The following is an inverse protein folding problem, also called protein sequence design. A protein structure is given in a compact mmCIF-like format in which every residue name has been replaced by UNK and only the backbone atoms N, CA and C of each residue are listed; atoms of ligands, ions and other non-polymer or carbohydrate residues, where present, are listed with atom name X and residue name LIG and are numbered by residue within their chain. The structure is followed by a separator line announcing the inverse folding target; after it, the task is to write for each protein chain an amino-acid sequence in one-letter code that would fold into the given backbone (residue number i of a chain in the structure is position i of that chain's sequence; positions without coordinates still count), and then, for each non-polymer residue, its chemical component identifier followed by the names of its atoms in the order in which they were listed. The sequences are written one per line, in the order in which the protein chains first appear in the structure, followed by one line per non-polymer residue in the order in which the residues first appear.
data_IF_024432940748
#
_entry.id   IF_024432940748
#
_cell.length_a   1.000
_cell.length_b   1.000
_cell.length_c   1.000
_cell.angle_alpha   90.00
_cell.angle_beta   90.00
_cell.angle_gamma   90.00
#
_symmetry.space_group_name_H-M   'P 1'
#
loop_
_entity.id
_entity.type
_entity.pdbx_description
1 polymer ?
#
# COMPACT_ATOMS: atom_id res chain seq x y z
N UNK A 1 13.96 -11.34 42.60
CA UNK A 1 15.25 -10.48 42.99
C UNK A 1 13.94 -9.60 43.92
N UNK A 2 14.24 -9.11 44.64
CA UNK A 2 13.60 -8.45 46.02
C UNK A 2 13.93 -7.24 45.70
N UNK A 3 12.79 -6.24 45.47
CA UNK A 3 12.80 -4.73 45.74
C UNK A 3 12.84 -4.22 47.09
N UNK A 4 13.57 -3.68 47.78
CA UNK A 4 14.03 -2.64 49.12
C UNK A 4 13.84 -1.34 48.95
N UNK A 5 13.08 -0.74 49.85
CA UNK A 5 13.03 0.61 49.74
C UNK A 5 13.93 1.09 50.50
N UNK A 6 13.99 2.47 49.21
CA UNK A 6 15.43 3.65 49.59
C UNK A 6 15.36 4.05 50.82
N UNK A 7 14.22 4.36 51.40
CA UNK A 7 13.81 5.01 53.13
C UNK A 7 14.34 3.82 54.21
N UNK A 8 13.34 2.77 53.73
CA UNK A 8 13.49 1.71 55.18
C UNK A 8 14.05 0.21 54.22
N UNK A 9 15.32 0.42 54.34
CA UNK A 9 15.90 -0.69 53.80
C UNK A 9 15.73 -2.17 53.91
N UNK A 10 15.40 -2.57 55.12
CA UNK A 10 14.76 -3.56 55.63
C UNK A 10 13.50 -4.13 55.01
N UNK A 11 12.70 -3.04 54.71
CA UNK A 11 11.58 -3.36 54.27
C UNK A 11 11.12 -3.29 52.37
N UNK A 12 10.93 -4.47 52.38
CA UNK A 12 10.56 -4.97 50.89
C UNK A 12 9.16 -4.23 49.94
N UNK A 13 9.59 -3.81 49.08
CA UNK A 13 8.04 -3.02 48.23
C UNK A 13 7.21 -3.94 47.34
N UNK A 14 6.00 -3.99 48.18
CA UNK A 14 4.87 -4.69 48.20
C UNK A 14 3.74 -4.32 47.97
N UNK A 15 3.05 -3.03 47.95
CA UNK A 15 2.07 -2.01 47.98
C UNK A 15 2.17 -0.99 46.64
N UNK A 16 1.34 -0.59 45.92
CA UNK A 16 1.14 0.49 45.25
C UNK A 16 0.03 1.49 45.87
N UNK A 17 0.45 2.65 46.17
CA UNK A 17 -0.48 3.71 46.32
C UNK A 17 -1.04 4.56 45.20
N UNK A 18 -2.41 4.21 45.49
CA UNK A 18 -3.78 4.78 44.47
C UNK A 18 -3.89 6.18 43.97
N UNK A 19 -3.09 6.75 45.23
CA UNK A 19 -3.63 8.03 45.26
C UNK A 19 -2.90 9.28 44.14
N UNK A 20 -3.62 9.99 43.04
CA UNK A 20 -3.81 10.25 42.50
C UNK A 20 -1.91 11.23 42.13
N UNK A 21 -1.56 11.59 43.41
CA UNK A 21 -0.36 12.84 43.79
C UNK A 21 0.83 11.63 43.74
N UNK A 22 0.59 10.20 44.12
CA UNK A 22 1.66 9.24 44.45
C UNK A 22 1.96 8.74 43.14
N UNK A 23 0.66 7.71 43.17
CA UNK A 23 0.82 6.46 41.79
C UNK A 23 2.55 5.51 41.85
N UNK A 24 2.55 5.17 42.96
CA UNK A 24 3.92 4.49 43.11
C UNK A 24 4.02 3.59 44.20
N UNK A 25 5.00 2.98 43.59
CA UNK A 25 5.70 1.15 44.68
C UNK A 25 5.63 1.94 45.76
N UNK A 26 5.43 1.15 47.13
CA UNK A 26 5.69 1.73 48.48
C UNK A 26 5.82 0.37 49.58
N UNK A 27 6.73 0.78 51.12
CA UNK A 27 6.82 -0.23 51.96
C UNK A 27 6.20 0.09 52.25
N UNK A 28 5.85 -1.03 53.31
CA UNK A 28 4.86 -0.93 54.61
C UNK A 28 5.01 -0.04 55.34
N UNK A 29 6.22 0.46 56.22
CA UNK A 29 6.51 1.69 56.59
C UNK A 29 5.98 3.23 55.68
N UNK A 30 6.24 3.28 54.76
CA UNK A 30 5.81 4.01 53.73
C UNK A 30 4.53 4.80 53.78
N UNK A 31 3.79 3.64 54.26
CA UNK A 31 2.38 3.98 54.08
C UNK A 31 1.95 4.12 55.42
N UNK A 32 2.74 3.94 56.72
CA UNK A 32 2.41 4.59 57.80
C UNK A 32 2.57 5.99 57.91
N UNK A 33 3.85 6.38 57.30
CA UNK A 33 4.12 7.92 57.37
C UNK A 33 3.88 9.00 56.38
N UNK A 34 4.62 8.19 55.47
CA UNK A 34 4.41 9.37 53.85
C UNK A 34 3.22 9.03 53.12
N UNK A 35 2.77 8.21 53.03
CA UNK A 35 1.58 8.03 52.01
C UNK A 35 0.06 7.44 53.36
N UNK A 36 0.55 7.96 54.00
CA UNK A 36 -0.79 8.13 55.59
C UNK A 36 -2.36 8.41 54.75
N UNK A 37 -3.29 7.70 55.19
CA UNK A 37 -4.55 7.84 54.76
C UNK A 37 -4.90 7.42 53.04
N UNK A 38 -3.23 7.37 52.30
CA UNK A 38 -3.67 6.89 51.44
C UNK A 38 -4.62 5.58 50.81
N UNK A 39 -5.36 5.37 49.84
CA UNK A 39 -5.80 4.16 49.58
C UNK A 39 -4.32 3.23 48.37
N UNK A 40 -4.12 2.14 49.10
CA UNK A 40 -3.11 0.96 48.50
C UNK A 40 -3.90 -0.04 48.31
N UNK A 41 -2.86 -0.79 47.78
CA UNK A 41 -3.04 -2.25 47.18
C UNK A 41 -1.97 -3.05 46.99
N UNK A 42 -2.33 -4.60 47.41
CA UNK A 42 -0.87 -4.95 47.31
C UNK A 42 -0.05 -5.30 45.33
N UNK A 43 0.90 -4.90 45.25
CA UNK A 43 1.25 -4.86 43.80
C UNK A 43 1.10 -5.90 43.17
N UNK A 44 1.37 -6.82 43.51
CA UNK A 44 0.93 -8.34 42.90
C UNK A 44 -0.68 -8.04 42.26
N UNK A 45 -1.50 -7.81 42.66
CA UNK A 45 -3.27 -7.33 42.19
C UNK A 45 -2.82 -6.65 41.09
N UNK A 46 -2.26 -5.90 41.78
CA UNK A 46 -1.90 -4.47 39.90
C UNK A 46 -0.96 -4.77 39.29
N UNK A 47 -0.10 -5.63 39.14
CA UNK A 47 0.82 -6.20 38.42
C UNK A 47 -0.52 -7.59 37.64
N UNK A 48 -1.23 -8.06 37.85
CA UNK A 48 -2.08 -8.95 37.26
C UNK A 48 -3.39 -8.40 36.50
N UNK A 49 -3.51 -7.47 36.94
CA UNK A 49 -4.69 -6.51 36.24
C UNK A 49 -3.98 -5.56 35.14
N UNK A 50 -3.11 -4.55 35.57
CA UNK A 50 -2.04 -4.05 34.42
C UNK A 50 -1.70 -5.09 32.83
N UNK A 51 -1.48 -6.16 33.71
CA UNK A 51 -0.79 -7.41 32.49
C UNK A 51 -1.86 -7.65 31.55
N UNK A 52 -3.02 -7.51 32.23
CA UNK A 52 -4.29 -7.83 31.60
C UNK A 52 -4.75 -6.75 30.56
N UNK A 53 -4.69 -5.75 30.85
CA UNK A 53 -5.10 -4.60 30.23
C UNK A 53 -3.96 -4.47 29.09
N UNK A 54 -2.54 -4.39 29.66
CA UNK A 54 -1.75 -5.08 27.99
C UNK A 54 -2.12 -5.27 27.58
N UNK A 55 -2.14 -6.85 27.64
CA UNK A 55 -2.81 -8.37 26.54
C UNK A 55 -4.01 -7.52 25.96
N UNK A 56 -5.08 -7.16 26.57
CA UNK A 56 -5.62 -6.92 25.64
C UNK A 56 -6.04 -5.56 24.85
N UNK A 57 -5.09 -4.49 25.31
CA UNK A 57 -4.83 -3.38 24.25
C UNK A 57 -3.86 -4.17 23.27
N UNK A 58 -2.90 -4.65 23.06
CA UNK A 58 -1.97 -5.30 22.41
C UNK A 58 -2.69 -5.94 21.33
N UNK A 59 -3.81 -6.68 22.00
CA UNK A 59 -5.00 -7.29 20.54
C UNK A 59 -5.31 -6.74 20.09
N UNK A 60 -6.02 -5.29 20.47
CA UNK A 60 -7.08 -4.29 19.72
C UNK A 60 -5.33 -3.61 18.74
N UNK A 61 -4.40 -3.43 19.07
CA UNK A 61 -3.38 -2.84 18.00
C UNK A 61 -3.10 -3.59 17.13
N UNK A 62 -3.05 -5.03 17.92
CA UNK A 62 -3.18 -5.96 16.38
C UNK A 62 -3.60 -6.50 15.67
N UNK A 63 -4.71 -6.60 15.89
CA UNK A 63 -6.19 -6.36 15.18
C UNK A 63 -6.27 -5.03 13.92
N UNK A 64 -6.26 -3.46 14.46
CA UNK A 64 -6.19 -2.23 13.82
C UNK A 64 -5.00 -2.75 13.26
N UNK A 65 -4.09 -2.62 13.07
CA UNK A 65 -2.89 -3.23 12.54
C UNK A 65 -3.11 -4.09 11.03
N UNK A 66 -3.59 -5.03 11.03
CA UNK A 66 -3.94 -5.65 10.30
C UNK A 66 -4.98 -5.87 9.15
N UNK A 67 -5.84 -5.10 10.06
CA UNK A 67 -7.23 -4.33 8.51
C UNK A 67 -6.38 -3.53 7.82
N UNK A 68 -5.72 -2.43 8.75
CA UNK A 68 -4.91 -1.13 7.99
C UNK A 68 -4.25 -1.49 7.11
N UNK A 69 -3.52 -3.13 7.37
CA UNK A 69 -2.32 -3.28 5.86
C UNK A 69 -3.00 -4.25 5.16
N UNK A 70 -3.81 -4.54 5.28
CA UNK A 70 -4.95 -5.58 4.24
C UNK A 70 -5.59 -4.98 3.03
N UNK A 71 -6.13 -3.32 3.36
CA UNK A 71 -6.73 -2.44 2.71
C UNK A 71 -5.62 -2.37 1.66
N UNK A 72 -4.64 -1.56 2.06
CA UNK A 72 -3.71 -1.05 0.73
C UNK A 72 -3.10 -2.02 -0.18
N UNK A 73 -3.22 -3.51 0.49
CA UNK A 73 -2.76 -4.47 -0.40
C UNK A 73 -4.02 -4.49 -1.63
N UNK A 74 -4.77 -4.93 -1.41
CA UNK A 74 -5.51 -5.04 -2.14
C UNK A 74 -6.05 -4.00 -3.57
N UNK A 75 -5.97 -2.83 -2.64
CA UNK A 75 -6.36 -1.66 -3.50
C UNK A 75 -5.02 -1.58 -4.50
N UNK A 76 -3.81 -1.98 -3.94
CA UNK A 76 -2.41 -1.89 -5.45
C UNK A 76 -2.68 -2.79 -6.25
N UNK A 77 -3.23 -3.95 -5.97
CA UNK A 77 -3.75 -5.15 -6.72
C UNK A 77 -4.33 -4.48 -7.97
N UNK A 78 -5.59 -4.22 -7.88
CA UNK A 78 -6.41 -3.13 -8.65
C UNK A 78 -5.87 -2.52 -9.48
N UNK A 79 -5.22 -1.44 -8.60
CA UNK A 79 -4.30 -0.53 -9.42
C UNK A 79 -3.06 -0.95 -10.81
N UNK A 80 -2.94 -2.25 -10.18
CA UNK A 80 -1.88 -2.65 -11.11
C UNK A 80 -2.18 -3.60 -12.11
N UNK A 81 -3.54 -4.18 -11.98
CA UNK A 81 -4.44 -4.68 -12.86
C UNK A 81 -4.90 -3.89 -14.33
N UNK A 82 -5.76 -2.86 -13.34
CA UNK A 82 -6.33 -1.57 -14.40
C UNK A 82 -5.32 -1.12 -15.00
N UNK A 83 -3.91 -0.95 -14.50
CA UNK A 83 -2.21 0.32 -15.38
C UNK A 83 -2.63 -1.34 -16.24
N UNK A 84 -2.00 -2.45 -16.00
CA UNK A 84 -1.88 -3.34 -17.07
C UNK A 84 -2.93 -3.43 -17.94
N UNK A 85 -4.28 -3.15 -17.67
CA UNK A 85 -5.57 -3.66 -18.89
C UNK A 85 -5.12 -2.50 -20.04
N UNK A 86 -5.04 -1.54 -19.10
CA UNK A 86 -4.85 -0.01 -20.21
C UNK A 86 -3.90 -0.09 -20.72
N UNK A 87 -2.66 -0.67 -20.36
CA UNK A 87 -1.67 -0.47 -21.25
C UNK A 87 -1.98 -1.26 -22.79
N UNK A 88 -2.20 -2.78 -22.14
CA UNK A 88 -2.72 -3.88 -22.90
C UNK A 88 -3.40 -3.13 -24.32
N UNK A 89 -4.92 -2.48 -23.91
CA UNK A 89 -5.54 -1.87 -24.69
C UNK A 89 -5.16 -0.70 -25.81
N UNK A 90 -4.27 0.26 -25.00
CA UNK A 90 -3.77 0.98 -25.58
C UNK A 90 -2.40 0.24 -27.12
N UNK A 91 -2.22 -0.38 -26.66
CA UNK A 91 -1.12 -1.07 -27.31
C UNK A 91 -1.70 -1.59 -28.43
N UNK A 92 -2.86 -2.53 -28.29
CA UNK A 92 -4.01 -3.22 -28.93
C UNK A 92 -4.34 -1.88 -30.27
N UNK A 93 -4.32 -1.13 -29.57
CA UNK A 93 -5.41 0.67 -30.55
C UNK A 93 -4.33 0.92 -31.37
N UNK A 94 -2.93 1.08 -31.11
CA UNK A 94 -1.72 1.47 -31.92
C UNK A 94 -1.57 0.13 -32.68
N UNK A 95 -1.29 -0.74 -32.41
CA UNK A 95 -1.17 -1.94 -33.26
C UNK A 95 -2.53 -2.02 -35.15
N UNK A 96 -3.44 -2.02 -34.36
CA UNK A 96 -4.62 -1.66 -35.38
C UNK A 96 -4.36 -0.43 -36.13
N UNK A 97 -4.08 0.91 -35.63
CA UNK A 97 -3.26 2.18 -36.52
C UNK A 97 -2.56 1.83 -36.89
N UNK A 98 -1.77 1.04 -37.08
CA UNK A 98 -0.53 1.00 -38.14
C UNK A 98 -0.99 -0.19 -39.40
N UNK A 99 -1.86 -0.93 -38.56
CA UNK A 99 -2.13 -1.94 -39.81
C UNK A 99 -2.91 -1.20 -40.68
N UNK A 100 -3.82 -0.23 -40.18
CA UNK A 100 -4.81 0.69 -41.38
C UNK A 100 -3.80 1.55 -42.23
N UNK A 101 -2.87 2.00 -41.34
CA UNK A 101 -1.83 2.77 -41.90
C UNK A 101 -1.01 2.21 -43.47
N UNK A 102 -0.27 1.41 -42.98
CA UNK A 102 -0.05 -0.06 -44.03
C UNK A 102 -0.92 -0.65 -45.04
N UNK A 103 -2.27 -0.72 -44.46
CA UNK A 103 -3.23 -1.04 -45.58
C UNK A 103 -3.42 0.00 -46.75
N UNK A 104 -3.73 1.49 -46.44
CA UNK A 104 -3.68 2.09 -46.74
C UNK A 104 -2.59 3.18 -48.04
N UNK A 105 -1.27 2.94 -47.65
CA UNK A 105 -0.21 3.15 -47.95
C UNK A 105 -0.15 2.12 -49.45
N UNK A 106 -0.36 0.83 -48.23
CA UNK A 106 -0.14 -0.18 -50.14
C UNK A 106 -0.91 -0.04 -51.14
N UNK A 107 -2.84 0.16 -50.64
CA UNK A 107 -3.88 0.68 -51.89
C UNK A 107 -3.40 1.78 -52.37
N UNK A 108 -2.73 2.71 -52.11
CA UNK A 108 -2.00 4.07 -52.81
C UNK A 108 -1.11 3.96 -53.80
N UNK A 109 -0.11 3.39 -53.48
CA UNK A 109 1.13 3.27 -54.43
C UNK A 109 0.32 2.13 -55.55
N UNK A 110 -0.44 1.14 -54.87
CA UNK A 110 -1.44 0.37 -56.51
C UNK A 110 -2.13 0.94 -57.38
N UNK A 111 -2.77 1.96 -56.82
CA UNK A 111 -3.50 3.13 -57.45
C UNK A 111 -2.83 3.71 -58.57
N UNK A 112 -1.59 4.29 -57.90
CA UNK A 112 -0.98 4.77 -58.93
C UNK A 112 0.44 3.81 -59.76
N UNK A 113 0.50 2.94 -59.63
CA UNK A 113 1.23 1.80 -60.50
C UNK A 113 0.04 1.78 -61.66
N UNK A 114 -0.94 1.01 -61.39
CA UNK A 114 -2.04 0.81 -62.13
C UNK A 114 -2.29 2.13 -63.21
N UNK A 115 -2.64 3.56 -62.36
CA UNK A 115 -2.53 4.58 -63.04
C UNK A 115 -1.32 4.58 -64.22
N UNK A 116 -0.20 4.84 -63.87
CA UNK A 116 1.21 4.82 -64.60
C UNK A 116 1.32 3.88 -65.78
N UNK A 117 0.74 2.34 -65.56
CA UNK A 117 0.54 1.62 -66.43
C UNK A 117 -0.52 1.93 -67.86
N UNK A 118 -2.03 1.88 -67.16
CA UNK A 118 -2.40 3.52 -68.53
C UNK A 118 -1.98 3.89 -68.74
N UNK A 119 -1.80 4.99 -68.33
CA UNK A 119 -0.58 5.92 -69.57
C UNK A 119 0.20 5.91 -70.22
N UNK A 120 1.03 4.67 -69.90
CA UNK A 120 2.17 4.50 -70.69
C UNK A 120 2.14 3.69 -72.04
N UNK A 121 0.60 2.65 -71.85
CA UNK A 121 0.26 2.12 -73.04
C UNK A 121 -0.46 2.99 -73.82
N UNK A 122 -1.14 3.97 -73.25
CA UNK A 122 -1.74 5.21 -74.39
C UNK A 122 -0.44 5.91 -75.18
N UNK A 123 0.55 6.04 -74.03
CA UNK A 123 1.76 6.85 -75.20
C UNK A 123 2.52 6.04 -76.27
N UNK A 124 2.18 4.77 -75.55
CA UNK A 124 3.28 3.64 -76.79
C UNK A 124 2.13 3.14 -77.92
N UNK A 125 0.45 3.61 -77.50
CA UNK A 125 -0.29 3.81 -78.59
C UNK A 125 -0.08 4.44 -79.70
N UNK A 126 0.01 5.60 -79.53
CA UNK A 126 0.20 6.96 -79.85
C UNK A 126 1.37 7.06 -80.70
N UNK A 127 2.75 6.78 -80.39
CA UNK A 127 3.91 6.09 -80.96
C UNK A 127 3.62 5.53 -81.69
N UNK A 128 3.37 4.14 -81.59
CA UNK A 128 3.01 3.31 -82.99
C UNK A 128 1.90 4.03 -84.07
N UNK A 129 1.24 4.89 -83.66
CA UNK A 129 0.37 5.42 -84.66
C UNK A 129 0.99 6.58 -85.65
N UNK A 130 2.20 7.04 -84.88
CA UNK A 130 3.11 8.06 -85.57
C UNK A 130 4.13 7.75 -86.13
N UNK A 131 4.90 6.35 -85.98
CA UNK A 131 5.40 5.82 -86.94
C UNK A 131 4.97 4.84 -88.56
N UNK A 132 3.55 5.53 -88.31
CA UNK A 132 3.02 4.77 -89.63
C UNK A 132 2.32 5.37 -90.57
N UNK A 133 2.82 6.80 -90.27
CA UNK A 133 2.36 7.60 -91.40
C UNK A 133 3.67 8.30 -92.19
#
# INVERSE_FOLDING_TARGET
MIFSCDKHPDEKLKYWCKSADCETVTCRDCLLFEHKDHDYVPIDTVAHDAKATIASDLQVIQCDLSEKLMLPSALIAEIDYLTQSNLTKFSEGIELLRQIIDEHEKAGIQQIEENGSKDKKKIEEYEKHLQNE
#
